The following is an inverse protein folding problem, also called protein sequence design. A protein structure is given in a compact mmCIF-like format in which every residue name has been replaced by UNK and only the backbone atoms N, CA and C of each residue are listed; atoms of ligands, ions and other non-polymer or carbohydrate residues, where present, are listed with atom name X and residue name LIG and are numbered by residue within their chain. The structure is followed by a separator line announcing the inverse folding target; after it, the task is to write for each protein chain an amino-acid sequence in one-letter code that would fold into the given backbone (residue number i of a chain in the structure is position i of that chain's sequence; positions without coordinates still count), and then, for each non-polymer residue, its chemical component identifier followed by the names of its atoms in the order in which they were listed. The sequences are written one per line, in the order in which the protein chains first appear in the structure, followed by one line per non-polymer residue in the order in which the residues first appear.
data_IF_760048537480
#
_entry.id   IF_760048537480
#
_cell.length_a   1.000
_cell.length_b   1.000
_cell.length_c   1.000
_cell.angle_alpha   90.00
_cell.angle_beta   90.00
_cell.angle_gamma   90.00
#
_symmetry.space_group_name_H-M   'P 1'
#
loop_
_entity.id
_entity.type
_entity.pdbx_description
1 polymer ?
#
# COMPACT_ATOMS: atom_id res chain seq x y z
N UNK A 1 -20.94 -42.28 53.01
CA UNK A 1 -22.33 -41.56 52.01
C UNK A 1 -22.09 -40.21 52.59
N UNK A 2 -21.39 -39.27 52.07
CA UNK A 2 -21.45 -38.53 50.75
C UNK A 2 -23.02 -37.51 50.89
N UNK A 3 -22.89 -36.17 51.08
CA UNK A 3 -22.81 -35.24 49.93
C UNK A 3 -22.17 -33.74 50.72
N UNK A 4 -21.07 -33.12 49.81
CA UNK A 4 -20.68 -31.68 50.21
C UNK A 4 -21.53 -30.89 48.91
N UNK A 5 -22.56 -29.74 49.48
CA UNK A 5 -23.02 -28.60 48.38
C UNK A 5 -21.74 -27.58 47.65
N UNK A 6 -22.09 -26.99 46.72
CA UNK A 6 -21.49 -26.30 45.87
C UNK A 6 -21.90 -24.73 46.38
N UNK A 7 -20.66 -24.29 46.17
CA UNK A 7 -20.89 -22.35 45.83
C UNK A 7 -21.17 -22.29 44.83
N UNK A 8 -21.82 -21.10 44.34
CA UNK A 8 -21.04 -19.67 43.68
C UNK A 8 -20.88 -18.85 43.92
N UNK A 9 -19.29 -18.47 43.07
CA UNK A 9 -18.47 -17.51 43.35
C UNK A 9 -19.16 -15.74 42.87
N UNK A 10 -18.38 -15.26 43.93
CA UNK A 10 -18.65 -14.03 43.76
C UNK A 10 -18.54 -12.99 42.83
N UNK A 11 -18.70 -12.42 41.81
CA UNK A 11 -17.98 -11.73 40.81
C UNK A 11 -17.44 -10.52 41.51
N UNK A 12 -16.27 -10.57 41.38
CA UNK A 12 -15.11 -9.85 41.65
C UNK A 12 -14.48 -8.74 40.30
N UNK A 13 -15.57 -7.63 40.78
CA UNK A 13 -15.37 -6.78 39.19
C UNK A 13 -14.38 -5.64 39.42
N UNK A 14 -12.87 -6.07 39.47
CA UNK A 14 -12.24 -5.35 39.43
C UNK A 14 -11.97 -4.61 38.05
N UNK A 15 -12.67 -3.45 37.60
CA UNK A 15 -11.69 -3.05 36.43
C UNK A 15 -11.37 -1.78 36.77
N UNK A 16 -10.28 -2.10 36.64
CA UNK A 16 -9.30 -0.84 36.80
C UNK A 16 -8.18 -0.70 35.25
N UNK A 17 -9.26 -0.16 34.35
CA UNK A 17 -8.78 0.95 33.09
C UNK A 17 -8.29 1.80 33.33
N UNK A 18 -7.37 2.42 34.04
CA UNK A 18 -6.40 3.48 33.82
C UNK A 18 -7.01 4.38 32.20
N UNK A 19 -7.01 5.52 32.11
CA UNK A 19 -7.00 6.22 31.02
C UNK A 19 -6.39 5.42 30.07
N UNK A 20 -6.05 4.93 28.76
CA UNK A 20 -5.99 4.85 27.68
C UNK A 20 -6.83 5.56 26.84
N UNK A 21 -6.59 6.48 25.53
CA UNK A 21 -7.14 7.64 25.00
C UNK A 21 -8.30 6.57 23.63
N UNK A 22 -9.15 6.76 23.98
CA UNK A 22 -10.14 6.41 22.78
C UNK A 22 -10.01 7.67 22.09
N UNK A 23 -9.21 6.62 20.89
CA UNK A 23 -9.07 7.49 19.59
C UNK A 23 -9.40 6.16 18.23
N UNK A 24 -11.02 6.97 17.81
CA UNK A 24 -12.17 6.71 16.80
C UNK A 24 -11.19 5.32 15.88
N UNK A 25 -12.10 4.18 16.01
CA UNK A 25 -12.17 3.50 14.71
C UNK A 25 -13.33 2.37 15.64
N UNK A 26 -14.75 2.02 15.53
CA UNK A 26 -15.42 1.16 15.30
C UNK A 26 -15.31 0.62 16.61
N UNK A 27 -16.66 0.96 17.45
CA UNK A 27 -17.26 -0.37 18.38
C UNK A 27 -17.96 -1.45 17.19
N UNK A 28 -17.10 -1.98 17.02
CA UNK A 28 -18.20 -3.39 16.42
C UNK A 28 -18.62 -4.33 17.80
N UNK A 29 -19.62 -3.65 18.23
CA UNK A 29 -20.63 -4.97 18.84
C UNK A 29 -20.66 -5.98 17.91
N UNK A 30 -20.05 -7.38 18.39
CA UNK A 30 -20.15 -8.74 17.91
C UNK A 30 -20.86 -9.33 19.26
N UNK A 31 -21.94 -9.22 19.16
CA UNK A 31 -23.35 -9.71 20.27
C UNK A 31 -23.07 -11.39 19.85
N UNK A 32 -22.95 -12.28 20.60
CA UNK A 32 -23.67 -13.73 21.39
C UNK A 32 -22.88 -14.46 20.03
N UNK A 33 -21.99 -14.92 20.66
CA UNK A 33 -22.41 -17.04 21.22
C UNK A 33 -21.81 -17.77 20.22
N UNK A 34 -21.32 -18.81 20.70
CA UNK A 34 -20.67 -19.82 19.80
C UNK A 34 -19.12 -19.51 19.29
N UNK A 35 -18.41 -19.95 20.14
CA UNK A 35 -16.85 -20.57 19.51
C UNK A 35 -16.29 -20.17 17.97
N UNK A 36 -16.03 -18.71 18.49
CA UNK A 36 -14.91 -17.79 17.81
C UNK A 36 -13.82 -18.65 18.30
N UNK A 37 -13.18 -19.46 18.63
CA UNK A 37 -12.05 -20.10 18.60
C UNK A 37 -10.93 -19.17 17.61
N UNK A 38 -10.70 -17.93 18.16
CA UNK A 38 -9.28 -17.15 17.87
C UNK A 38 -7.86 -17.99 17.26
N UNK A 39 -8.39 -18.56 16.45
CA UNK A 39 -6.95 -19.05 15.61
C UNK A 39 -5.68 -18.01 15.37
N UNK A 40 -5.45 -17.16 16.14
CA UNK A 40 -4.37 -16.23 15.84
C UNK A 40 -2.73 -17.21 15.34
N UNK A 41 -3.16 -17.34 14.52
CA UNK A 41 -1.79 -17.94 13.35
C UNK A 41 -1.83 -17.29 12.05
N UNK A 42 -1.29 -16.13 11.80
CA UNK A 42 -0.77 -15.78 10.74
C UNK A 42 -0.81 -13.88 10.83
N UNK A 43 0.33 -13.45 10.72
CA UNK A 43 0.29 -12.20 10.08
C UNK A 43 -0.72 -11.42 10.75
N UNK A 44 -0.90 -10.60 11.72
CA UNK A 44 -1.25 -8.99 11.51
C UNK A 44 -0.55 -7.93 10.85
N UNK A 45 -0.19 -8.46 9.62
CA UNK A 45 0.08 -7.61 8.44
C UNK A 45 -0.62 -6.69 7.97
N UNK A 46 -0.72 -5.47 9.13
CA UNK A 46 -1.91 -4.47 8.60
C UNK A 46 -3.05 -4.48 7.69
N UNK A 47 -3.82 -4.96 7.48
CA UNK A 47 -5.16 -4.95 6.74
C UNK A 47 -5.50 -3.57 6.31
N UNK A 48 -4.11 -2.85 6.11
CA UNK A 48 -5.12 -1.40 5.41
C UNK A 48 -5.57 -1.71 4.66
N UNK A 49 -6.66 -0.44 4.80
CA UNK A 49 -7.18 -0.21 3.50
C UNK A 49 -6.78 0.86 2.51
N UNK A 50 -5.84 0.54 2.00
CA UNK A 50 -4.89 0.94 1.54
C UNK A 50 -4.09 0.65 0.31
N UNK A 51 -3.64 0.94 -1.28
CA UNK A 51 -3.42 0.06 -2.25
C UNK A 51 -2.47 -1.07 -1.72
N UNK A 52 -2.51 -1.97 -2.52
CA UNK A 52 -2.09 -3.14 -2.42
C UNK A 52 -0.77 -3.46 -3.38
N UNK A 53 -0.17 -4.64 -3.24
CA UNK A 53 1.47 -4.58 -3.86
C UNK A 53 0.92 -5.14 -5.71
N UNK A 54 -0.52 -5.72 -5.79
CA UNK A 54 -0.94 -6.15 -7.12
C UNK A 54 -1.89 -4.61 -7.56
N UNK A 55 -2.27 -3.84 -6.48
CA UNK A 55 -2.92 -2.30 -7.16
C UNK A 55 -1.80 -1.95 -7.64
N UNK A 56 -0.12 -1.71 -6.99
CA UNK A 56 0.82 -1.05 -6.98
C UNK A 56 1.11 -1.47 -8.72
N UNK A 57 1.33 -2.60 -8.92
CA UNK A 57 1.92 -3.30 -9.96
C UNK A 57 0.90 -3.23 -11.51
N UNK A 58 -0.27 -2.84 -11.38
CA UNK A 58 -1.77 -2.61 -12.30
C UNK A 58 -1.40 -1.12 -12.59
N UNK A 59 -0.86 0.04 -11.58
CA UNK A 59 -0.80 1.14 -11.95
C UNK A 59 0.76 1.43 -12.64
N UNK A 60 1.64 0.62 -12.72
CA UNK A 60 2.76 0.48 -13.21
C UNK A 60 2.91 -0.09 -14.97
N UNK A 61 1.72 -1.29 -14.73
CA UNK A 61 1.75 -1.01 -16.56
C UNK A 61 0.79 -0.79 -16.63
N UNK A 62 -0.51 0.24 -16.34
CA UNK A 62 -0.79 1.56 -16.94
C UNK A 62 -0.13 2.61 -17.37
N UNK A 63 0.91 3.05 -16.91
CA UNK A 63 1.96 3.82 -17.19
C UNK A 63 2.67 3.17 -17.72
N UNK A 64 3.10 1.92 -18.17
CA UNK A 64 4.10 1.41 -19.03
C UNK A 64 3.49 1.34 -20.52
N UNK A 65 2.01 1.13 -20.42
CA UNK A 65 1.57 1.06 -21.82
C UNK A 65 0.95 2.59 -22.22
N UNK A 66 1.06 3.62 -21.34
CA UNK A 66 1.04 5.15 -21.58
C UNK A 66 2.71 5.46 -22.52
N UNK A 67 3.54 5.46 -22.06
CA UNK A 67 4.95 5.39 -22.68
C UNK A 67 4.74 4.64 -23.71
N UNK A 68 4.42 3.49 -24.14
CA UNK A 68 4.37 3.05 -25.20
C UNK A 68 3.52 3.18 -26.14
N UNK A 69 2.29 4.02 -25.96
CA UNK A 69 1.54 4.70 -26.61
C UNK A 69 1.48 6.17 -26.75
N UNK A 70 2.25 6.81 -26.08
CA UNK A 70 3.01 8.43 -26.08
C UNK A 70 3.54 8.94 -27.18
N UNK A 71 3.70 8.07 -28.09
CA UNK A 71 4.57 8.35 -29.78
C UNK A 71 5.87 8.92 -29.14
N UNK A 72 6.91 8.62 -28.47
CA UNK A 72 7.65 9.17 -28.26
C UNK A 72 8.97 8.20 -28.92
N UNK A 73 10.27 8.61 -29.16
CA UNK A 73 11.54 7.98 -29.63
C UNK A 73 11.77 7.06 -29.21
N UNK A 74 12.00 5.98 -29.51
CA UNK A 74 12.21 4.71 -29.19
C UNK A 74 13.77 4.67 -28.17
N UNK A 75 14.60 5.91 -27.34
CA UNK A 75 15.49 6.08 -26.66
C UNK A 75 14.53 6.54 -25.81
N UNK A 76 14.27 7.55 -25.45
CA UNK A 76 13.23 8.16 -24.38
C UNK A 76 12.43 6.77 -24.19
N UNK A 77 11.76 6.33 -25.13
CA UNK A 77 10.71 5.00 -24.66
C UNK A 77 11.74 3.93 -23.46
N UNK A 78 12.43 3.47 -24.48
CA UNK A 78 13.35 2.62 -23.83
C UNK A 78 13.60 2.89 -22.09
N UNK A 79 14.42 4.22 -21.90
CA UNK A 79 14.91 4.54 -20.80
C UNK A 79 14.05 4.75 -19.75
N UNK A 80 12.30 5.15 -20.32
CA UNK A 80 11.42 5.70 -19.04
C UNK A 80 11.00 3.95 -18.58
N UNK A 81 11.35 2.60 -19.72
CA UNK A 81 10.73 1.29 -19.63
C UNK A 81 12.13 0.75 -18.54
N UNK A 82 12.89 1.03 -18.81
CA UNK A 82 14.59 0.12 -18.34
C UNK A 82 14.10 0.33 -16.74
N UNK A 83 13.81 1.68 -15.85
CA UNK A 83 13.43 2.27 -14.78
C UNK A 83 12.09 1.28 -14.34
N UNK A 84 11.22 0.97 -15.57
CA UNK A 84 9.53 1.04 -14.87
C UNK A 84 9.79 -0.64 -14.75
N UNK A 85 9.96 -1.27 -15.21
CA UNK A 85 10.05 -2.80 -15.50
C UNK A 85 10.69 -3.35 -13.88
N UNK A 86 12.14 -2.92 -13.82
CA UNK A 86 12.57 -3.40 -12.40
C UNK A 86 11.25 -2.83 -11.06
N UNK A 87 11.28 -1.50 -11.00
CA UNK A 87 10.16 -1.09 -10.21
C UNK A 87 8.96 -2.18 -10.47
N UNK A 88 8.32 -2.45 -11.05
CA UNK A 88 7.53 -3.28 -11.28
C UNK A 88 7.35 -4.76 -10.79
N UNK A 89 8.97 -5.37 -11.15
CA UNK A 89 9.27 -6.45 -10.78
C UNK A 89 9.61 -7.06 -9.22
N UNK A 90 9.68 -5.72 -9.00
CA UNK A 90 10.24 -5.45 -7.61
C UNK A 90 8.64 -5.15 -6.24
N UNK A 91 7.74 -4.45 -6.99
CA UNK A 91 5.98 -4.39 -6.28
C UNK A 91 5.33 -6.05 -6.41
N UNK A 92 5.96 -6.86 -7.31
CA UNK A 92 5.22 -7.71 -7.90
C UNK A 92 5.77 -9.35 -6.38
N UNK A 93 6.35 -8.73 -5.68
CA UNK A 93 7.35 -9.57 -4.99
C UNK A 93 6.31 -9.80 -3.18
N UNK A 94 5.96 -10.96 -3.13
CA UNK A 94 5.43 -10.86 -1.37
C UNK A 94 6.26 -10.02 -0.71
N UNK A 95 7.80 -9.89 -0.82
CA UNK A 95 7.97 -9.03 0.08
C UNK A 95 8.71 -8.15 -0.39
N UNK A 96 8.34 -7.10 -0.99
CA UNK A 96 8.91 -6.26 -1.91
C UNK A 96 9.75 -5.30 -1.22
N UNK A 97 10.91 -4.61 -1.85
CA UNK A 97 11.27 -3.89 -1.51
C UNK A 97 10.70 -2.10 -1.88
N UNK A 98 10.21 -1.44 -0.92
CA UNK A 98 9.54 -0.58 -1.34
C UNK A 98 10.77 0.82 -1.41
N UNK A 99 11.66 0.62 -1.04
CA UNK A 99 12.87 1.53 -1.24
C UNK A 99 13.18 1.08 -2.92
N UNK A 100 13.58 -0.08 -3.00
CA UNK A 100 13.72 -0.30 -4.22
C UNK A 100 12.94 0.43 -5.54
N UNK A 101 11.40 -0.27 -5.22
CA UNK A 101 10.56 0.60 -5.67
C UNK A 101 10.38 2.23 -5.88
N UNK A 102 10.52 2.66 -5.20
CA UNK A 102 10.76 4.13 -5.19
C UNK A 102 12.14 4.58 -5.92
N UNK A 103 13.22 4.07 -5.72
CA UNK A 103 14.16 4.86 -6.73
C UNK A 103 14.07 4.35 -8.24
N UNK A 104 13.95 3.33 -8.09
CA UNK A 104 13.39 3.55 -9.85
C UNK A 104 12.01 4.09 -10.01
N UNK A 105 11.08 4.33 -9.19
CA UNK A 105 9.86 5.51 -9.70
C UNK A 105 10.52 7.01 -9.93
N UNK A 106 11.53 6.72 -9.15
CA UNK A 106 12.13 8.55 -9.38
C UNK A 106 12.94 8.59 -10.38
N UNK A 107 13.39 7.46 -10.65
CA UNK A 107 14.29 7.79 -12.51
C UNK A 107 13.29 7.65 -13.35
N UNK A 108 12.28 6.97 -13.08
CA UNK A 108 11.05 6.76 -14.15
C UNK A 108 10.28 8.31 -14.56
N UNK A 109 10.10 9.23 -13.16
CA UNK A 109 10.00 10.70 -13.24
C UNK A 109 11.04 11.48 -13.52
N UNK A 110 12.22 11.54 -13.33
CA UNK A 110 12.96 12.43 -14.34
C UNK A 110 13.35 11.90 -16.13
N UNK A 111 13.29 10.59 -16.04
CA UNK A 111 12.90 10.37 -17.82
C UNK A 111 11.54 11.06 -18.23
N UNK A 112 10.61 10.78 -17.31
CA UNK A 112 9.10 11.56 -18.02
C UNK A 112 8.94 12.76 -17.86
N UNK A 113 9.79 13.60 -17.12
CA UNK A 113 10.46 15.11 -17.22
C UNK A 113 10.91 15.87 -18.04
N UNK A 114 11.87 15.20 -18.65
CA UNK A 114 12.57 15.39 -19.60
C UNK A 114 12.28 15.50 -21.06
N UNK A 115 11.31 14.04 -21.11
CA UNK A 115 10.34 14.32 -22.12
C UNK A 115 9.15 15.32 -22.14
N UNK A 116 8.40 15.84 -20.83
CA UNK A 116 7.86 16.64 -20.84
C UNK A 116 8.26 17.57 -21.32
N UNK A 117 9.41 18.31 -21.20
CA UNK A 117 10.07 19.64 -21.94
C UNK A 117 10.38 19.11 -23.62
N UNK A 118 9.92 18.25 -24.13
CA UNK A 118 10.38 18.06 -25.19
C UNK A 118 8.80 18.47 -26.28
N UNK A 119 7.81 18.00 -25.72
CA UNK A 119 6.33 17.29 -26.44
C UNK A 119 5.06 17.36 -25.68
N UNK A 120 4.07 18.10 -26.51
CA UNK A 120 2.55 17.86 -25.39
C UNK A 120 2.54 16.65 -25.30
N UNK A 121 2.74 15.49 -26.15
CA UNK A 121 2.69 14.14 -25.89
C UNK A 121 3.67 14.18 -24.43
N UNK A 122 4.79 14.80 -24.48
CA UNK A 122 5.12 14.46 -23.11
C UNK A 122 4.66 15.17 -22.26
N UNK A 123 4.33 16.18 -21.92
CA UNK A 123 2.90 16.57 -21.12
C UNK A 123 1.86 15.62 -20.64
N UNK A 124 0.70 14.85 -21.61
CA UNK A 124 0.33 14.02 -21.05
C UNK A 124 0.62 12.88 -20.29
N UNK A 125 2.01 12.26 -21.16
CA UNK A 125 2.45 11.02 -20.55
C UNK A 125 3.07 11.53 -18.91
N UNK A 126 3.85 13.07 -18.54
CA UNK A 126 3.83 13.46 -17.55
C UNK A 126 2.91 13.63 -16.44
N UNK A 127 2.29 14.18 -16.98
CA UNK A 127 0.74 14.36 -15.96
C UNK A 127 0.20 12.84 -15.23
N UNK A 128 0.21 11.86 -16.54
CA UNK A 128 -0.52 10.77 -16.08
C UNK A 128 0.65 9.93 -14.83
N UNK A 129 2.09 10.18 -15.03
CA UNK A 129 3.16 9.57 -14.50
C UNK A 129 2.76 10.13 -12.94
N UNK A 130 2.53 11.66 -12.67
CA UNK A 130 2.13 12.21 -11.22
C UNK A 130 1.03 11.56 -10.86
N UNK A 131 0.05 11.36 -11.50
CA UNK A 131 -1.34 10.63 -11.23
C UNK A 131 -0.85 8.99 -10.39
N UNK A 132 -0.11 8.26 -11.25
CA UNK A 132 0.08 7.29 -11.35
C UNK A 132 1.16 7.39 -9.41
N UNK A 133 1.68 7.85 -10.11
CA UNK A 133 3.05 8.01 -8.69
C UNK A 133 2.42 8.35 -6.75
N UNK A 134 1.22 9.68 -7.58
CA UNK A 134 0.67 10.14 -6.34
C UNK A 134 -0.27 8.85 -5.89
N UNK A 135 -1.08 7.98 -6.38
CA UNK A 135 -1.30 6.56 -6.43
C UNK A 135 -0.75 5.86 -5.50
N UNK A 136 0.66 5.74 -5.87
CA UNK A 136 1.98 4.63 -5.39
C UNK A 136 2.36 5.15 -3.99
N UNK A 137 2.20 6.27 -4.27
CA UNK A 137 3.07 6.62 -2.87
C UNK A 137 2.24 6.33 -1.33
N UNK A 138 1.22 6.49 -1.46
CA UNK A 138 0.79 5.81 0.49
C UNK A 138 1.27 4.38 0.43
N UNK A 139 1.20 3.54 -0.75
CA UNK A 139 2.13 1.80 -0.69
C UNK A 139 3.74 2.43 -0.18
N UNK A 140 4.48 2.90 -0.80
CA UNK A 140 5.69 3.27 -0.50
C UNK A 140 5.99 3.58 1.00
N UNK A 141 4.94 4.39 1.44
CA UNK A 141 5.01 5.22 2.91
C UNK A 141 6.15 6.57 2.95
N UNK A 142 6.51 6.64 1.65
CA UNK A 142 6.83 8.27 1.38
C UNK A 142 5.58 9.13 0.84
N UNK A 143 6.38 9.97 0.87
CA UNK A 143 5.18 11.45 0.81
C UNK A 143 5.38 11.54 -1.13
N UNK A 144 4.78 12.05 -1.98
CA UNK A 144 4.63 12.07 -3.16
C UNK A 144 5.55 13.08 -3.90
N UNK A 145 5.63 14.59 -2.93
CA UNK A 145 7.14 15.02 -2.89
C UNK A 145 8.62 14.84 -3.08
N UNK A 146 8.63 13.47 -2.31
CA UNK A 146 10.22 12.75 -2.41
C UNK A 146 10.56 12.47 -3.63
N UNK A 147 9.27 12.21 -4.37
CA UNK A 147 9.62 11.13 -5.47
C UNK A 147 9.80 12.33 -6.96
N UNK A 148 9.90 13.90 -6.55
CA UNK A 148 10.02 14.80 -7.28
C UNK A 148 8.76 15.67 -7.66
N UNK A 149 7.87 15.42 -7.15
CA UNK A 149 6.31 16.03 -7.72
C UNK A 149 5.49 16.77 -6.52
#
# INVERSE_FOLDING_TARGET
MFWKKPQPDQPGQSQSISGTQINNAQVQQTQAGRDATVNQSGNVGQQQSGITGADVVKLLEELEAAVKGAGLTSQQQEEALDYLKPAKREAAKENADKDLVAQNLKKVGEALETVDKASDAGKNLWQKGQEVFGAIAPWLGIASKVLGF
#
